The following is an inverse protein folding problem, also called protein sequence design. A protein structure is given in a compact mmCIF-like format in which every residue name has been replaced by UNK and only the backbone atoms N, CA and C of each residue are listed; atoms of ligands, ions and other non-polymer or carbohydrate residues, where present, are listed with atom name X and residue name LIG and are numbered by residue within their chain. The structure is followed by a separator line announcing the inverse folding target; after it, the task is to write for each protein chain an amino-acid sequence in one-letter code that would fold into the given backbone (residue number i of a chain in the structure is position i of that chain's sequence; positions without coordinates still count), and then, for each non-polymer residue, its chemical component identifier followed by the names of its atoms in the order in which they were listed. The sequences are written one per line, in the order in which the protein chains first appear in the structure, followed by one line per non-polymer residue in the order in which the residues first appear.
data_IF_559792254422
#
_entry.id   IF_559792254422
#
_cell.length_a   1.000
_cell.length_b   1.000
_cell.length_c   1.000
_cell.angle_alpha   90.00
_cell.angle_beta   90.00
_cell.angle_gamma   90.00
#
_symmetry.space_group_name_H-M   'P 1'
#
loop_
_entity.id
_entity.type
_entity.pdbx_description
1 polymer ?
#
# COMPACT_ATOMS: atom_id res chain seq x y z
N UNK A 1 22.90 4.08 -13.72
CA UNK A 1 22.41 2.71 -14.53
C UNK A 1 22.35 1.96 -13.59
N UNK A 2 22.47 1.66 -11.91
CA UNK A 2 22.44 0.65 -11.42
C UNK A 2 21.03 0.55 -10.71
N UNK A 3 20.71 1.88 -10.54
CA UNK A 3 18.69 2.54 -9.87
C UNK A 3 18.60 1.86 -11.05
N UNK A 4 18.64 2.13 -12.54
CA UNK A 4 17.41 1.86 -13.81
C UNK A 4 16.98 0.42 -13.81
N UNK A 5 18.72 -0.52 -13.92
CA UNK A 5 18.56 -2.02 -13.81
C UNK A 5 17.75 -2.63 -13.01
N UNK A 6 17.61 -2.30 -11.50
CA UNK A 6 16.71 -2.58 -10.11
C UNK A 6 15.90 -1.96 -10.23
N UNK A 7 15.12 -0.96 -10.74
CA UNK A 7 13.88 -0.52 -10.93
C UNK A 7 13.43 -1.97 -12.02
N UNK A 8 13.79 -1.85 -13.30
CA UNK A 8 13.69 -3.04 -14.28
C UNK A 8 13.33 -4.15 -13.82
N UNK A 9 14.22 -5.04 -12.78
CA UNK A 9 14.40 -6.13 -12.34
C UNK A 9 12.97 -6.25 -11.47
N UNK A 10 12.66 -5.05 -10.84
CA UNK A 10 11.60 -4.83 -10.05
C UNK A 10 10.48 -5.00 -10.50
N UNK A 11 10.30 -4.16 -11.60
CA UNK A 11 9.17 -4.37 -12.72
C UNK A 11 8.71 -5.55 -13.06
N UNK A 12 9.77 -6.16 -13.77
CA UNK A 12 9.47 -7.81 -14.17
C UNK A 12 8.87 -8.81 -12.89
N UNK A 13 9.64 -8.66 -11.96
CA UNK A 13 8.96 -9.42 -10.39
C UNK A 13 7.72 -8.71 -10.11
N UNK A 14 7.57 -8.34 -9.95
CA UNK A 14 6.19 -7.26 -9.46
C UNK A 14 4.87 -7.51 -11.16
N UNK A 15 5.28 -7.36 -12.23
CA UNK A 15 4.57 -8.26 -13.25
C UNK A 15 4.47 -9.10 -13.41
N UNK A 16 5.27 -10.27 -12.27
CA UNK A 16 4.78 -11.61 -12.61
C UNK A 16 4.37 -11.80 -11.20
N UNK A 17 4.38 -11.23 -10.58
CA UNK A 17 3.41 -11.24 -9.02
C UNK A 17 1.71 -11.00 -9.23
N UNK A 18 1.88 -9.98 -10.36
CA UNK A 18 0.05 -9.91 -10.19
C UNK A 18 -0.08 -10.62 -11.41
N UNK A 19 0.70 -11.39 -12.54
CA UNK A 19 0.25 -12.67 -13.34
C UNK A 19 -0.51 -13.49 -12.70
N UNK A 20 0.43 -13.65 -11.16
CA UNK A 20 0.14 -14.90 -10.27
C UNK A 20 -1.29 -14.41 -9.62
N UNK A 21 -1.71 -13.25 -9.50
CA UNK A 21 -3.04 -13.33 -9.15
C UNK A 21 -3.70 -12.92 -9.96
N UNK A 22 -4.79 -13.82 -10.12
CA UNK A 22 -6.12 -13.19 -11.51
C UNK A 22 -6.28 -11.74 -11.26
N UNK A 23 -7.51 -12.31 -12.43
CA UNK A 23 -7.73 -10.54 -12.69
C UNK A 23 -8.13 -9.83 -11.80
N UNK A 24 -7.82 -8.44 -11.44
CA UNK A 24 -8.58 -7.49 -10.96
C UNK A 24 -10.14 -7.26 -10.64
N UNK A 25 -10.11 -7.56 -9.40
CA UNK A 25 -12.07 -8.58 -9.20
C UNK A 25 -13.09 -8.19 -10.05
N UNK A 26 -14.26 -9.26 -9.86
CA UNK A 26 -15.18 -8.85 -10.41
C UNK A 26 -15.68 -7.44 -10.25
N UNK A 27 -15.53 -6.75 -9.50
CA UNK A 27 -15.39 -5.20 -8.88
C UNK A 27 -16.17 -4.61 -10.93
N UNK A 28 -14.84 -4.71 -11.44
CA UNK A 28 -15.22 -3.85 -12.53
C UNK A 28 -16.43 -3.87 -13.40
N UNK A 29 -16.99 -5.59 -13.42
CA UNK A 29 -17.93 -6.32 -14.37
C UNK A 29 -19.94 -5.53 -13.48
N UNK A 30 -19.68 -4.94 -12.41
CA UNK A 30 -21.03 -4.18 -11.93
C UNK A 30 -20.66 -2.56 -11.96
N UNK A 31 -19.39 -1.97 -12.77
CA UNK A 31 -19.13 -0.62 -12.91
C UNK A 31 -20.37 0.09 -13.97
N UNK A 32 -21.46 1.11 -13.20
CA UNK A 32 -22.70 1.22 -14.25
C UNK A 32 -22.31 2.88 -14.74
N UNK A 33 -22.51 3.17 -15.45
CA UNK A 33 -22.39 4.96 -16.38
C UNK A 33 -22.32 5.53 -15.25
N UNK A 34 -23.08 5.91 -14.44
CA UNK A 34 -23.16 6.75 -13.61
C UNK A 34 -21.73 6.98 -12.59
N UNK A 35 -21.75 5.43 -11.98
CA UNK A 35 -20.75 5.52 -11.45
C UNK A 35 -18.88 5.81 -12.35
N UNK A 36 -19.03 5.61 -13.08
CA UNK A 36 -18.24 5.93 -14.37
C UNK A 36 -18.23 7.71 -14.61
N UNK A 37 -18.98 8.15 -14.91
CA UNK A 37 -19.34 9.81 -15.02
C UNK A 37 -18.81 10.16 -13.47
N UNK A 38 -19.18 9.83 -12.52
CA UNK A 38 -18.79 10.45 -10.79
C UNK A 38 -17.15 10.16 -11.07
N UNK A 39 -16.21 8.93 -11.49
CA UNK A 39 -15.26 9.02 -11.59
C UNK A 39 -14.72 9.75 -12.57
N UNK A 40 -15.23 10.46 -13.29
CA UNK A 40 -14.56 11.36 -14.60
C UNK A 40 -14.60 12.82 -13.95
N UNK A 41 -15.39 13.34 -13.59
CA UNK A 41 -15.60 14.53 -12.70
C UNK A 41 -14.86 14.29 -11.27
N UNK A 42 -14.57 13.40 -10.44
CA UNK A 42 -13.47 13.27 -9.97
C UNK A 42 -12.14 13.48 -10.30
N UNK A 43 -11.59 13.12 -11.39
CA UNK A 43 -10.31 12.93 -12.25
C UNK A 43 -10.73 14.30 -13.05
N UNK A 44 -11.95 15.03 -13.53
CA UNK A 44 -11.09 16.44 -14.28
C UNK A 44 -11.23 17.47 -12.72
N UNK A 45 -12.07 17.61 -11.47
CA UNK A 45 -11.77 17.79 -10.65
C UNK A 45 -10.56 18.48 -10.01
N UNK A 46 -9.73 17.04 -9.92
CA UNK A 46 -8.33 16.66 -9.59
C UNK A 46 -7.19 17.49 -10.51
N UNK A 47 -7.71 17.29 -11.80
CA UNK A 47 -6.64 17.96 -12.91
C UNK A 47 -6.92 19.40 -13.04
N UNK A 48 -8.16 20.11 -12.34
CA UNK A 48 -8.45 21.61 -12.52
C UNK A 48 -7.45 22.14 -11.43
N UNK A 49 -7.59 21.52 -10.45
CA UNK A 49 -6.99 21.95 -9.10
C UNK A 49 -5.89 21.88 -9.01
N UNK A 50 -5.24 20.51 -9.52
CA UNK A 50 -3.98 20.51 -9.55
C UNK A 50 -2.82 21.11 -10.74
N UNK A 51 -3.68 22.04 -11.70
CA UNK A 51 -3.18 22.93 -12.22
C UNK A 51 -2.61 24.54 -11.45
N UNK A 52 -3.74 24.65 -10.44
CA UNK A 52 -3.29 25.73 -9.83
C UNK A 52 -2.75 25.33 -8.69
N UNK A 53 -2.85 24.44 -8.02
CA UNK A 53 -2.29 23.95 -6.69
C UNK A 53 -2.28 22.18 -6.29
N UNK A 54 -1.13 21.78 -6.39
CA UNK A 54 -1.36 20.14 -6.90
C UNK A 54 -1.33 19.76 -5.27
N UNK A 55 -1.04 20.17 -4.19
CA UNK A 55 -0.76 20.30 -2.94
C UNK A 55 -2.34 20.47 -1.99
N UNK A 56 -3.49 21.30 -2.91
CA UNK A 56 -4.45 21.64 -2.37
C UNK A 56 -5.48 20.54 -3.23
N UNK A 57 -4.86 19.89 -4.24
CA UNK A 57 -5.75 18.77 -5.42
C UNK A 57 -5.57 17.71 -4.47
N UNK A 58 -4.69 17.15 -3.94
CA UNK A 58 -4.11 16.22 -3.19
C UNK A 58 -5.04 15.90 -2.01
N UNK A 59 -4.83 16.43 -1.40
CA UNK A 59 -5.94 16.93 -0.15
C UNK A 59 -6.87 16.95 -0.20
N UNK A 60 -7.78 17.59 -1.35
CA UNK A 60 -9.28 17.28 -1.33
C UNK A 60 -9.79 16.16 -1.79
N UNK A 61 -8.73 15.61 -2.79
CA UNK A 61 -9.03 13.88 -3.71
C UNK A 61 -9.00 13.12 -2.65
N UNK A 62 -8.16 13.31 -1.47
CA UNK A 62 -7.93 11.99 -0.76
C UNK A 62 -9.14 12.57 0.53
N UNK A 63 -9.39 13.48 0.68
CA UNK A 63 -10.90 13.63 1.92
C UNK A 63 -12.14 12.85 0.99
N UNK A 64 -12.05 13.62 -0.21
CA UNK A 64 -13.12 12.68 -0.94
C UNK A 64 -13.01 11.08 -0.63
N UNK A 65 -11.78 10.40 -1.09
CA UNK A 65 -11.76 9.17 -1.16
C UNK A 65 -11.99 8.34 0.11
N UNK A 66 -11.55 9.36 0.90
CA UNK A 66 -11.88 8.93 2.88
C UNK A 66 -13.43 8.89 2.99
N UNK A 67 -14.30 9.59 2.21
CA UNK A 67 -15.51 9.57 2.63
C UNK A 67 -16.19 8.76 1.99
N UNK A 68 -15.84 8.52 0.71
CA UNK A 68 -16.52 7.62 -0.22
C UNK A 68 -16.35 5.89 0.20
N UNK A 69 -14.88 6.09 0.15
CA UNK A 69 -14.91 4.49 0.30
C UNK A 69 -15.40 3.87 1.91
N UNK A 70 -16.22 4.78 2.34
CA UNK A 70 -16.70 4.02 3.80
C UNK A 70 -18.12 3.16 3.19
N UNK A 71 -18.53 3.46 1.81
CA UNK A 71 -19.44 2.81 1.40
C UNK A 71 -19.06 1.67 0.29
N UNK A 72 -19.34 0.46 0.37
CA UNK A 72 -19.27 -0.53 -0.95
C UNK A 72 -19.77 -0.08 -2.30
N UNK A 73 -20.80 0.61 -2.74
CA UNK A 73 -20.73 1.45 -3.55
C UNK A 73 -20.55 2.18 -4.34
N UNK A 74 -19.72 2.99 -3.53
CA UNK A 74 -19.02 4.94 -3.68
C UNK A 74 -17.06 4.33 -3.64
N UNK A 75 -17.01 2.65 -3.39
CA UNK A 75 -15.73 2.46 -3.25
C UNK A 75 -15.19 2.12 -4.88
N UNK A 76 -16.17 1.55 -5.79
CA UNK A 76 -15.92 1.20 -7.10
C UNK A 76 -15.77 2.60 -7.62
N UNK A 77 -16.18 3.80 -7.72
CA UNK A 77 -16.07 4.84 -7.74
C UNK A 77 -14.70 5.75 -7.33
N UNK A 78 -14.34 5.00 -5.88
CA UNK A 78 -12.83 5.68 -5.80
C UNK A 78 -11.96 5.55 -6.62
N UNK A 79 -12.33 3.54 -6.60
CA UNK A 79 -10.76 2.80 -7.18
C UNK A 79 -10.88 2.91 -8.68
N UNK A 80 -12.01 3.52 -9.63
CA UNK A 80 -11.98 3.72 -11.12
C UNK A 80 -11.60 5.11 -10.92
N UNK A 81 -12.13 6.08 -10.32
CA UNK A 81 -10.84 6.85 -10.35
C UNK A 81 -9.36 7.24 -10.02
N UNK A 82 -9.18 6.26 -9.33
CA UNK A 82 -7.49 6.54 -9.08
C UNK A 82 -7.27 5.87 -10.45
N UNK A 83 -7.90 4.71 -11.30
CA UNK A 83 -7.05 3.86 -12.08
C UNK A 83 -6.95 5.33 -13.26
N UNK A 84 -7.96 5.28 -13.57
CA UNK A 84 -7.63 6.82 -15.03
C UNK A 84 -6.95 7.78 -14.48
N UNK A 85 -6.72 8.18 -13.13
CA UNK A 85 -5.80 9.40 -12.26
C UNK A 85 -4.08 8.58 -12.68
N UNK A 86 -4.07 7.43 -12.68
CA UNK A 86 -2.79 6.92 -13.07
C UNK A 86 -2.14 6.24 -14.53
N UNK A 87 -3.61 5.98 -15.27
CA UNK A 87 -3.18 5.96 -16.56
C UNK A 87 -3.55 7.08 -17.15
N UNK A 88 -3.95 8.38 -17.36
CA UNK A 88 -4.47 9.62 -18.00
C UNK A 88 -3.97 10.70 -17.41
N UNK A 89 -3.26 10.90 -16.48
CA UNK A 89 -3.06 12.26 -15.90
C UNK A 89 -1.31 12.95 -15.95
N UNK A 90 -1.53 14.15 -16.29
CA UNK A 90 -0.14 14.55 -16.84
C UNK A 90 0.47 14.91 -15.26
N UNK A 91 -0.52 14.71 -14.19
CA UNK A 91 0.12 15.10 -12.90
C UNK A 91 -0.13 14.07 -11.26
N UNK A 92 0.35 12.67 -11.26
CA UNK A 92 0.13 11.96 -10.90
C UNK A 92 0.15 11.95 -9.16
N UNK A 93 -0.89 11.02 -8.89
CA UNK A 93 -0.97 11.06 -7.40
C UNK A 93 -0.22 10.82 -6.49
N UNK A 94 0.05 11.42 -5.33
CA UNK A 94 1.00 11.13 -4.17
C UNK A 94 0.89 9.64 -3.56
N UNK A 95 2.37 9.42 -2.77
CA UNK A 95 2.14 7.99 -1.97
C UNK A 95 0.95 8.36 -0.90
N UNK A 96 0.65 9.38 -0.65
CA UNK A 96 -0.55 9.66 0.43
C UNK A 96 -2.06 9.37 -0.59
N UNK A 97 -2.21 9.64 -1.51
CA UNK A 97 -3.77 9.21 -2.22
C UNK A 97 -3.63 7.81 -2.13
N UNK A 98 -2.11 7.29 -2.79
CA UNK A 98 -2.23 5.84 -2.83
C UNK A 98 -2.39 4.91 -1.40
N UNK A 99 -1.85 5.23 -0.43
CA UNK A 99 -1.92 4.73 0.74
C UNK A 99 -3.43 4.91 1.47
N UNK A 100 -4.08 6.03 1.07
CA UNK A 100 -5.74 6.09 0.89
C UNK A 100 -6.41 5.01 0.97
N UNK A 101 -6.36 4.90 -0.84
CA UNK A 101 -6.73 4.29 -1.35
C UNK A 101 -6.19 2.61 -1.22
N UNK A 102 -5.41 1.97 -0.92
CA UNK A 102 -4.85 0.55 -0.64
C UNK A 102 -5.75 0.93 1.29
N UNK A 103 -5.76 1.48 2.16
CA UNK A 103 -6.25 1.56 3.59
C UNK A 103 -7.67 0.98 3.23
N UNK A 104 -8.68 2.09 2.25
CA UNK A 104 -10.10 2.27 1.91
C UNK A 104 -9.73 0.52 1.40
N UNK A 105 -9.45 0.10 0.70
CA UNK A 105 -9.73 -1.10 -0.27
C UNK A 105 -9.20 -2.50 0.87
N UNK A 106 -8.34 -1.94 1.92
CA UNK A 106 -8.03 -3.04 2.39
C UNK A 106 -9.61 -3.73 3.90
N UNK A 107 -9.68 -2.17 4.15
CA UNK A 107 -11.03 -2.21 5.05
C UNK A 107 -12.38 -3.10 4.51
N UNK A 108 -12.34 -3.07 3.27
CA UNK A 108 -13.77 -3.33 1.94
C UNK A 108 -13.37 -4.78 2.22
N UNK A 109 -12.31 -5.38 2.09
CA UNK A 109 -11.68 -6.93 1.63
C UNK A 109 -11.26 -6.59 0.13
N UNK A 110 -11.17 -5.66 -0.34
CA UNK A 110 -10.71 -5.83 -1.65
C UNK A 110 -9.07 -5.82 -1.85
N UNK A 111 -8.66 -6.89 -1.58
CA UNK A 111 -6.88 -6.91 -1.56
C UNK A 111 -6.58 -7.21 -3.08
N UNK A 112 -7.22 -7.44 -3.87
CA UNK A 112 -6.84 -7.18 -5.63
C UNK A 112 -6.18 -5.75 -5.88
N UNK A 113 -7.27 -5.08 -5.20
CA UNK A 113 -7.50 -3.52 -5.20
C UNK A 113 -5.82 -2.76 -4.71
N UNK A 114 -5.98 -3.20 -3.30
CA UNK A 114 -5.13 -2.64 -2.88
C UNK A 114 -3.63 -3.31 -3.24
N UNK A 115 -3.58 -4.26 -4.28
CA UNK A 115 -1.90 -4.91 -4.55
C UNK A 115 -1.66 -4.09 -5.82
N UNK A 116 -3.22 -3.86 -6.60
CA UNK A 116 -3.01 -2.60 -7.49
C UNK A 116 -2.49 -1.64 -7.11
N UNK A 117 -2.86 -0.79 -6.54
CA UNK A 117 -2.44 -0.05 -5.79
C UNK A 117 -0.68 0.52 -5.40
N UNK A 118 -0.89 -0.41 -4.57
CA UNK A 118 0.60 -0.69 -4.16
C UNK A 118 1.32 -1.22 -5.24
N UNK A 119 1.49 -2.24 -5.86
CA UNK A 119 2.37 -2.38 -7.08
C UNK A 119 2.62 -1.24 -8.16
N UNK A 120 1.46 -0.77 -8.33
CA UNK A 120 1.59 0.61 -9.43
C UNK A 120 2.41 1.46 -8.60
N UNK A 121 2.69 1.97 -7.34
CA UNK A 121 3.46 2.85 -6.23
C UNK A 121 5.07 2.08 -6.37
N UNK A 122 4.87 1.07 -6.64
CA UNK A 122 6.52 0.94 -6.74
C UNK A 122 6.94 0.59 -7.98
N UNK A 123 6.52 0.73 -9.20
CA UNK A 123 7.13 0.38 -10.42
C UNK A 123 6.71 2.26 -10.71
N UNK A 124 6.04 3.22 -10.46
CA UNK A 124 6.20 4.67 -10.56
C UNK A 124 7.52 5.27 -10.10
N UNK A 125 8.91 4.64 -10.69
CA UNK A 125 10.23 4.83 -9.79
C UNK A 125 10.82 6.25 -10.15
N UNK A 126 9.71 6.78 -11.13
CA UNK A 126 10.41 8.09 -11.70
C UNK A 126 10.25 9.18 -11.06
N UNK A 127 9.04 9.40 -9.90
CA UNK A 127 8.56 10.12 -9.27
C UNK A 127 9.08 10.51 -7.58
N UNK A 128 9.45 10.41 -7.27
CA UNK A 128 9.88 10.42 -5.83
C UNK A 128 8.40 10.85 -5.16
N UNK A 129 7.61 11.65 -5.36
CA UNK A 129 6.03 11.89 -4.57
C UNK A 129 5.16 10.62 -4.89
N UNK A 130 5.36 10.11 -5.66
CA UNK A 130 4.91 8.60 -5.86
C UNK A 130 5.09 7.46 -5.48
N UNK A 131 6.80 7.15 -4.95
CA UNK A 131 7.39 6.13 -4.09
C UNK A 131 6.78 5.48 -2.60
N UNK A 132 6.54 4.78 -2.57
CA UNK A 132 6.09 4.12 -1.37
C UNK A 132 6.77 4.60 -0.28
N UNK A 133 5.98 5.23 0.84
CA UNK A 133 6.15 5.08 2.25
C UNK A 133 5.89 4.32 3.19
N UNK A 134 6.94 5.07 4.40
CA UNK A 134 6.49 3.48 5.43
C UNK A 134 5.59 3.64 5.51
N UNK A 135 4.32 4.50 5.45
CA UNK A 135 2.53 4.37 5.98
C UNK A 135 2.55 3.81 4.98
N UNK A 136 2.62 3.62 3.43
CA UNK A 136 1.88 2.88 2.48
C UNK A 136 2.31 1.46 2.48
N UNK A 137 3.39 0.95 3.17
CA UNK A 137 3.66 -0.06 3.03
C UNK A 137 2.94 -0.80 4.71
N UNK A 138 3.05 -0.01 5.53
CA UNK A 138 2.23 0.04 6.70
C UNK A 138 1.13 -0.41 6.18
N UNK A 139 0.04 0.11 5.60
CA UNK A 139 -1.31 0.14 5.28
C UNK A 139 -1.55 -1.43 4.33
N UNK A 140 -0.59 -1.13 3.25
CA UNK A 140 -0.83 -2.66 2.88
C UNK A 140 -0.75 -3.80 3.37
N UNK A 141 0.37 -3.89 4.82
CA UNK A 141 0.70 -4.81 5.09
C UNK A 141 -0.84 -5.48 5.87
N UNK A 142 -1.64 -3.92 6.97
CA UNK A 142 -2.64 -3.78 7.35
C UNK A 142 -3.66 -4.95 6.19
N UNK A 143 -4.02 -4.45 5.07
CA UNK A 143 -4.59 -4.89 4.48
C UNK A 143 -4.89 -6.16 3.95
N UNK A 144 -3.31 -6.53 4.34
CA UNK A 144 -3.04 -8.33 4.26
C UNK A 144 -3.84 -8.74 5.29
N UNK A 145 -3.76 -8.17 6.50
CA UNK A 145 -4.22 -8.87 7.83
C UNK A 145 -5.35 -8.75 7.66
N UNK A 146 -6.23 -8.00 6.96
CA UNK A 146 -7.93 -7.68 7.39
C UNK A 146 -8.08 -8.76 6.63
N UNK A 147 -7.66 -9.16 5.97
CA UNK A 147 -8.14 -10.62 4.19
C UNK A 147 -7.46 -11.59 4.41
N UNK A 148 -6.47 -11.89 5.66
CA UNK A 148 -5.93 -13.04 5.84
C UNK A 148 -6.70 -14.35 5.46
N UNK A 149 -6.22 -15.09 3.98
CA UNK A 149 -6.82 -16.35 3.83
C UNK A 149 -5.79 -17.62 3.11
N UNK A 150 -5.57 -19.12 4.19
CA UNK A 150 -4.41 -19.19 3.90
C UNK A 150 -3.27 -18.39 4.21
N UNK A 151 -2.42 -19.15 3.34
CA UNK A 151 -0.75 -18.71 3.78
C UNK A 151 -0.59 -17.44 3.30
N UNK A 152 -1.73 -16.31 2.69
CA UNK A 152 -1.68 -14.89 2.44
C UNK A 152 -0.98 -13.90 3.67
N UNK A 153 -0.65 -14.45 5.11
CA UNK A 153 0.05 -13.90 5.78
C UNK A 153 1.45 -13.81 5.68
N UNK A 154 1.83 -14.93 4.56
CA UNK A 154 3.52 -14.79 4.60
C UNK A 154 3.65 -13.69 3.55
N UNK A 155 2.74 -13.42 2.68
CA UNK A 155 3.30 -12.03 1.36
C UNK A 155 3.55 -10.83 2.72
N UNK A 156 2.49 -11.03 4.01
CA UNK A 156 2.79 -9.38 4.52
C UNK A 156 4.14 -9.44 5.50
N UNK A 157 5.00 -10.76 5.73
CA UNK A 157 5.99 -10.34 6.06
C UNK A 157 7.23 -10.11 4.46
N UNK A 158 6.73 -10.84 3.90
CA UNK A 158 7.73 -10.37 2.25
C UNK A 158 7.67 -9.16 2.15
N UNK A 159 6.22 -8.37 2.34
CA UNK A 159 6.18 -6.85 1.93
C UNK A 159 7.42 -6.25 3.09
N UNK A 160 7.24 -6.86 4.87
CA UNK A 160 7.80 -5.84 5.67
C UNK A 160 9.46 -6.35 5.35
N UNK A 161 9.60 -7.62 4.69
CA UNK A 161 11.87 -7.58 4.06
C UNK A 161 11.67 -6.55 3.04
N UNK A 162 10.82 -6.16 1.99
CA UNK A 162 11.14 -5.59 0.81
C UNK A 162 11.20 -3.78 1.18
N UNK A 163 10.40 -3.54 2.61
CA UNK A 163 10.07 -2.22 2.93
C UNK A 163 11.98 -2.16 4.07
N UNK A 164 12.41 -3.03 4.47
CA UNK A 164 13.87 -2.91 5.12
C UNK A 164 14.64 -2.71 4.13
N UNK A 165 13.91 -3.62 3.08
CA UNK A 165 15.47 -3.54 2.08
C UNK A 165 15.47 -2.27 0.75
N UNK A 166 14.44 -1.63 1.06
CA UNK A 166 14.61 -0.29 0.15
C UNK A 166 14.92 0.74 1.37
N UNK A 167 15.26 0.51 2.30
CA UNK A 167 15.92 1.91 3.34
C UNK A 167 14.67 2.13 4.38
N UNK A 168 13.34 2.13 4.22
CA UNK A 168 12.55 2.03 4.92
C UNK A 168 12.49 1.82 6.30
N UNK A 169 12.35 2.53 7.09
CA UNK A 169 12.58 1.95 8.78
C UNK A 169 10.92 1.79 9.29
N UNK A 170 10.57 0.70 9.90
CA UNK A 170 9.14 0.15 10.30
C UNK A 170 9.17 0.81 11.68
N UNK A 171 7.74 1.06 11.71
CA UNK A 171 7.11 2.20 13.46
C UNK A 171 6.59 0.83 14.18
N UNK A 172 6.00 1.49 14.96
CA UNK A 172 5.22 0.64 16.05
C UNK A 172 3.69 0.08 15.02
N UNK A 173 3.37 1.02 14.59
CA UNK A 173 1.95 0.65 13.92
C UNK A 173 2.72 -0.35 12.88
N UNK A 174 3.78 -0.63 11.86
CA UNK A 174 4.38 -1.59 11.38
C UNK A 174 4.36 -2.74 11.75
N UNK A 175 5.06 -3.02 13.19
CA UNK A 175 5.01 -3.86 13.87
C UNK A 175 4.04 -4.49 14.47
N UNK A 176 3.03 -3.45 14.81
CA UNK A 176 1.68 -4.52 15.34
C UNK A 176 0.32 -4.73 14.30
N UNK A 177 0.73 -4.22 13.01
CA UNK A 177 0.17 -4.76 11.95
C UNK A 177 0.58 -6.47 11.33
N UNK A 178 2.16 -6.64 11.55
CA UNK A 178 2.72 -7.60 11.00
C UNK A 178 2.22 -8.57 11.86
N UNK A 179 2.18 -8.61 13.65
CA UNK A 179 2.19 -9.15 14.31
C UNK A 179 0.04 -9.72 15.04
N UNK A 180 -0.18 -8.82 14.29
CA UNK A 180 -1.64 -9.42 14.20
C UNK A 180 -2.02 -9.94 12.75
N UNK A 181 -1.31 -9.85 11.50
CA UNK A 181 -1.05 -10.50 10.42
C UNK A 181 -0.71 -11.91 10.87
N UNK A 182 0.04 -12.27 11.23
CA UNK A 182 1.06 -13.49 11.62
C UNK A 182 -0.23 -14.17 12.25
N UNK A 183 -0.81 -13.87 13.72
CA UNK A 183 -1.71 -14.25 14.54
C UNK A 183 -2.59 -15.22 14.14
N UNK A 184 -3.09 -13.92 12.75
CA UNK A 184 -4.38 -14.39 12.11
C UNK A 184 -3.69 -15.61 11.31
N UNK A 185 -2.62 -15.84 10.63
CA UNK A 185 -2.28 -16.99 10.14
C UNK A 185 -2.22 -18.71 10.79
N UNK A 186 -2.31 -18.54 11.87
CA UNK A 186 -3.26 -19.78 12.82
C UNK A 186 -1.26 -20.15 13.38
N UNK A 187 -1.45 -21.13 13.23
CA UNK A 187 -0.07 -22.31 14.03
C UNK A 187 1.01 -21.24 13.86
N UNK A 188 1.52 -21.38 12.02
CA UNK A 188 2.69 -21.04 11.48
C UNK A 188 2.80 -19.63 11.55
N UNK A 189 1.86 -19.03 11.14
CA UNK A 189 1.88 -17.20 10.94
C UNK A 189 2.50 -17.25 12.63
N UNK A 190 2.19 -17.28 13.94
CA UNK A 190 2.25 -16.95 15.08
C UNK A 190 3.71 -17.59 15.54
N UNK A 191 4.21 -18.89 14.94
CA UNK A 191 5.76 -19.17 15.59
C UNK A 191 6.45 -18.41 14.49
N UNK A 192 6.15 -18.08 13.28
CA UNK A 192 7.16 -16.50 12.53
C UNK A 192 7.02 -14.95 13.70
N UNK A 193 6.27 -15.15 13.65
CA UNK A 193 6.14 -13.33 15.02
C UNK A 193 6.90 -13.89 16.29
N UNK A 194 6.44 -15.07 17.31
CA UNK A 194 7.67 -15.39 18.25
C UNK A 194 8.89 -15.10 17.80
N UNK A 195 9.46 -15.56 16.50
CA UNK A 195 10.85 -15.56 15.94
C UNK A 195 11.49 -13.82 16.07
N UNK A 196 10.80 -13.05 14.84
CA UNK A 196 10.37 -11.95 15.10
C UNK A 196 10.57 -10.83 16.62
N UNK A 197 9.95 -11.48 17.97
CA UNK A 197 9.79 -10.60 18.95
C UNK A 197 11.07 -11.55 19.58
N UNK A 198 11.75 -12.61 19.35
CA UNK A 198 13.04 -12.73 20.19
C UNK A 198 14.27 -11.80 19.32
N UNK A 199 14.23 -11.80 18.24
CA UNK A 199 15.39 -11.07 17.39
C UNK A 199 14.65 -9.25 17.80
N UNK A 200 13.81 -8.75 18.20
CA UNK A 200 13.83 -7.31 18.52
C UNK A 200 14.15 -7.11 19.77
N UNK A 201 13.82 -8.32 20.91
CA UNK A 201 14.19 -8.67 22.44
C UNK A 201 15.95 -8.49 22.58
N UNK A 202 16.64 -9.35 21.71
CA UNK A 202 17.59 -9.55 21.61
C UNK A 202 18.74 -8.09 20.95
N UNK A 203 17.86 -6.99 19.86
CA UNK A 203 18.28 -6.09 19.36
C UNK A 203 18.09 -4.61 20.33
N UNK A 204 17.47 -4.82 21.20
CA UNK A 204 16.76 -3.90 22.09
C UNK A 204 17.58 -4.20 23.39
N UNK A 205 18.28 -5.45 23.92
CA UNK A 205 19.03 -5.82 25.28
C UNK A 205 20.29 -5.05 24.34
N UNK A 206 20.79 -5.36 23.53
CA UNK A 206 22.44 -5.01 22.92
C UNK A 206 22.11 -3.77 22.44
N UNK A 207 21.42 -2.41 21.97
CA UNK A 207 21.14 -1.45 22.39
C UNK A 207 21.39 -0.98 23.44
N UNK A 208 20.64 -1.37 24.08
CA UNK A 208 20.77 -0.86 25.87
C UNK A 208 21.89 -1.36 26.18
N UNK A 209 22.36 -2.10 26.15
CA UNK A 209 23.60 -2.29 26.55
C UNK A 209 24.93 -1.77 25.92
N UNK A 210 25.26 -1.57 25.04
CA UNK A 210 25.93 -0.58 24.15
C UNK A 210 25.78 1.13 24.21
N UNK A 211 24.67 1.48 24.55
CA UNK A 211 24.57 2.23 25.39
C UNK A 211 24.77 2.58 26.64
N UNK A 212 24.70 2.10 27.93
CA UNK A 212 25.59 1.77 29.15
C UNK A 212 26.77 1.79 28.56
N UNK A 213 27.52 1.01 27.95
CA UNK A 213 28.63 0.73 28.00
C UNK A 213 29.65 1.63 27.13
N UNK A 214 28.63 3.14 26.65
CA UNK A 214 29.53 3.88 26.11
C UNK A 214 29.60 5.32 26.95
N UNK A 215 28.62 5.07 28.13
CA UNK A 215 28.55 6.36 29.17
C UNK A 215 28.85 6.14 30.39
N UNK A 216 29.75 5.21 30.44
CA UNK A 216 31.14 5.11 31.47
C UNK A 216 32.55 4.93 30.59
#
# INVERSE_FOLDING_TARGET
MILYRRCKRKQKANSAFLKKRGPVSDLLSEITTEHESYANFLVQEYSLNAATNHEVAVRKLNEKFRVFGKDDEFFQVVFLAFRKLVENSAKLPTAHVVTTVITVAGKRGYLSEADFAFGWSQTSCDSKLVRPTAFTYTAYIQAIGQNVRGDSWVLAFDIFDDMISNGLIPNVFTYSALIRTGVRGGKNGAQRVSSFHTLFQFLYITVLTLFFFHLN
#
